data_IF_403926069659
#
_entry.id   IF_403926069659
#
_cell.length_a   1.000
_cell.length_b   1.000
_cell.length_c   1.000
_cell.angle_alpha   90.00
_cell.angle_beta   90.00
_cell.angle_gamma   90.00
#
_symmetry.space_group_name_H-M   'P 1'
#
loop_
_entity.id
_entity.type
_entity.pdbx_description
1 polymer ?
#
# COMPACT_ATOMS: atom_id res chain seq x y z
N UNK A 1 -5.80 2.65 -10.63
CA UNK A 1 -5.42 3.70 -10.04
C UNK A 1 -5.77 4.94 -11.43
N UNK A 2 -5.31 3.88 -12.80
CA UNK A 2 -5.52 4.45 -14.05
C UNK A 2 -6.50 5.11 -14.49
N UNK A 3 -8.31 4.52 -13.96
CA UNK A 3 -9.15 4.97 -14.18
C UNK A 3 -10.01 6.07 -13.10
N UNK A 4 -9.15 6.42 -12.30
CA UNK A 4 -9.46 7.19 -11.32
C UNK A 4 -8.49 8.65 -11.57
N UNK A 5 -7.69 8.39 -12.02
CA UNK A 5 -6.60 9.23 -12.78
C UNK A 5 -6.89 10.13 -14.16
N UNK A 6 -7.63 9.07 -15.01
CA UNK A 6 -7.91 9.79 -16.35
C UNK A 6 -9.32 9.87 -15.99
N UNK A 7 -10.02 10.45 -15.23
CA UNK A 7 -11.73 10.72 -14.90
C UNK A 7 -12.58 9.44 -15.57
N UNK A 8 -11.92 8.30 -15.92
CA UNK A 8 -13.25 7.25 -15.97
C UNK A 8 -14.02 6.62 -14.85
N UNK A 9 -13.51 6.91 -13.58
CA UNK A 9 -13.95 6.79 -12.30
C UNK A 9 -14.28 7.34 -11.66
N UNK A 10 -14.85 8.09 -10.23
CA UNK A 10 -14.48 8.89 -9.41
C UNK A 10 -13.55 8.67 -8.38
N UNK A 11 -13.66 7.03 -8.08
CA UNK A 11 -12.87 6.50 -7.19
C UNK A 11 -12.65 5.00 -7.46
N UNK A 12 -11.97 4.36 -6.87
CA UNK A 12 -11.39 2.78 -7.17
C UNK A 12 -10.91 1.95 -6.16
N UNK A 13 -11.45 0.80 -6.20
CA UNK A 13 -10.93 0.04 -5.13
C UNK A 13 -9.93 -0.74 -5.59
N UNK A 14 -8.48 -1.02 -4.83
CA UNK A 14 -7.36 -1.69 -5.44
C UNK A 14 -7.49 -2.64 -4.37
N UNK A 15 -6.22 -4.04 -4.31
CA UNK A 15 -5.96 -4.67 -3.59
C UNK A 15 -4.66 -4.71 -3.33
N UNK A 16 -4.30 -4.88 -2.01
CA UNK A 16 -2.63 -4.69 -1.88
C UNK A 16 -2.37 -5.72 -0.94
N UNK A 17 -0.92 -6.63 -1.46
CA UNK A 17 -0.58 -7.72 -0.65
C UNK A 17 0.85 -7.00 -0.17
N UNK A 18 1.70 -6.02 -0.73
CA UNK A 18 3.05 -5.39 -0.46
C UNK A 18 3.09 -4.22 -1.21
N UNK A 19 2.31 -2.97 -1.64
CA UNK A 19 2.47 -2.49 -2.56
C UNK A 19 1.87 -2.01 -3.51
N UNK A 20 0.15 -2.52 -3.90
CA UNK A 20 -0.23 -2.94 -5.53
C UNK A 20 -1.33 -1.86 -5.24
N UNK A 21 -2.07 -1.31 -4.02
CA UNK A 21 -2.28 0.17 -3.83
C UNK A 21 -1.42 1.40 -4.19
N UNK A 22 -0.63 1.48 -3.09
CA UNK A 22 1.02 2.42 -3.34
C UNK A 22 0.95 2.74 -4.44
N UNK A 23 1.92 1.63 -5.02
CA UNK A 23 2.51 1.68 -7.16
C UNK A 23 1.90 2.69 -7.53
N UNK A 24 0.47 1.81 -8.13
CA UNK A 24 -0.42 1.90 -9.10
C UNK A 24 -1.04 3.75 -8.54
N UNK A 25 -0.84 3.94 -7.47
CA UNK A 25 -1.12 5.15 -6.97
C UNK A 25 -0.55 6.42 -7.11
N UNK A 26 0.65 5.79 -6.97
CA UNK A 26 2.14 7.26 -6.84
C UNK A 26 1.86 7.15 -8.18
N UNK A 27 1.92 5.80 -8.97
CA UNK A 27 2.28 6.20 -10.71
C UNK A 27 1.48 6.89 -11.27
N UNK A 28 -0.07 7.04 -11.42
CA UNK A 28 -1.11 7.70 -11.56
C UNK A 28 -1.09 9.30 -10.96
N UNK A 29 -0.53 9.83 -10.01
CA UNK A 29 -0.89 10.73 -8.82
C UNK A 29 -2.39 10.45 -8.71
N UNK A 30 -2.72 9.81 -7.83
CA UNK A 30 -3.86 9.91 -7.06
C UNK A 30 -3.37 9.27 -5.70
N UNK A 31 -3.95 9.91 -4.78
CA UNK A 31 -4.34 9.34 -3.44
C UNK A 31 -4.64 7.62 -3.14
N UNK A 32 -3.78 6.74 -2.39
CA UNK A 32 -4.18 5.86 -2.53
C UNK A 32 -3.84 4.65 -1.16
N UNK A 33 -4.99 4.68 -0.38
CA UNK A 33 -4.57 4.41 0.73
C UNK A 33 -5.00 2.55 1.01
N UNK A 34 -3.65 2.27 2.11
CA UNK A 34 -3.55 0.63 2.14
C UNK A 34 -3.73 0.59 3.42
N UNK A 35 -5.12 0.07 4.34
CA UNK A 35 -5.59 -0.16 5.74
C UNK A 35 -4.34 -1.53 6.48
N UNK A 36 -4.49 -0.68 7.90
CA UNK A 36 -3.84 -1.81 8.57
C UNK A 36 -4.83 -3.12 8.34
N UNK A 37 -4.16 -4.44 8.31
CA UNK A 37 -4.23 -5.39 7.48
C UNK A 37 -5.19 -6.16 8.02
N UNK A 38 -6.37 -6.63 7.44
CA UNK A 38 -7.80 -7.47 8.26
C UNK A 38 -8.69 -6.04 8.49
N UNK A 39 -8.43 -4.82 8.14
CA UNK A 39 -9.29 -3.43 8.65
C UNK A 39 -10.91 -3.93 8.10
N UNK A 40 -10.96 -4.45 7.17
CA UNK A 40 -11.42 -4.85 5.42
C UNK A 40 -11.81 -6.34 5.42
N UNK A 41 -12.71 -6.91 4.85
CA UNK A 41 -13.04 -8.18 4.58
C UNK A 41 -12.15 -8.72 3.35
N UNK A 42 -11.38 -9.56 3.62
CA UNK A 42 -10.35 -10.25 2.41
C UNK A 42 -11.40 -10.67 1.42
N UNK A 43 -12.68 -11.30 1.76
CA UNK A 43 -13.75 -11.85 1.13
C UNK A 43 -13.66 -11.29 -0.38
N UNK A 44 -13.68 -11.98 -1.31
CA UNK A 44 -13.84 -11.84 -2.67
C UNK A 44 -12.39 -11.29 -3.47
N UNK A 45 -11.41 -10.89 -2.43
CA UNK A 45 -10.60 -10.85 -3.48
C UNK A 45 -9.42 -11.74 -3.44
N UNK A 46 -9.14 -11.64 -5.22
CA UNK A 46 -8.14 -12.56 -5.73
C UNK A 46 -6.64 -13.09 -5.40
N UNK A 47 -6.44 -13.94 -4.29
CA UNK A 47 -5.50 -13.80 -3.50
C UNK A 47 -3.85 -13.93 -4.13
N UNK A 48 -2.82 -13.44 -3.41
CA UNK A 48 -1.66 -13.86 -2.85
C UNK A 48 -1.95 -14.24 -1.89
N UNK A 49 -1.96 -13.29 -1.02
CA UNK A 49 -1.46 -13.75 0.69
C UNK A 49 -2.56 -13.62 1.28
N UNK A 50 -3.64 -14.24 2.08
CA UNK A 50 -4.63 -14.18 2.84
C UNK A 50 -4.10 -13.48 4.09
N UNK A 51 -2.92 -13.79 4.30
CA UNK A 51 -2.64 -13.53 5.65
C UNK A 51 -2.00 -11.58 5.63
N UNK A 52 -2.19 -10.70 3.94
CA UNK A 52 -1.17 -9.82 4.12
C UNK A 52 -2.34 -8.87 2.89
N UNK A 53 -2.90 -9.88 1.96
CA UNK A 53 -3.98 -9.08 1.38
C UNK A 53 -4.89 -8.06 2.12
N UNK A 54 -5.00 -6.48 1.88
CA UNK A 54 -5.83 -6.04 2.04
C UNK A 54 -6.29 -5.42 0.61
N UNK A 55 -7.71 -5.08 1.16
CA UNK A 55 -8.36 -4.05 -0.04
C UNK A 55 -8.15 -2.43 0.17
N UNK A 56 -8.69 -1.58 -0.49
CA UNK A 56 -8.57 -0.10 0.03
C UNK A 56 -8.60 0.64 -0.99
N UNK A 57 -9.22 2.18 -0.75
CA UNK A 57 -9.43 2.64 -1.73
C UNK A 57 -8.43 3.85 -2.47
N UNK A 58 -8.86 4.19 -3.95
CA UNK A 58 -7.87 5.12 -4.67
C UNK A 58 -8.53 5.81 -5.25
N UNK A 59 -7.92 7.54 -4.63
CA UNK A 59 -9.13 8.32 -5.09
C UNK A 59 -8.32 9.87 -5.48
N UNK A 60 -8.72 10.37 -5.91
CA UNK A 60 -8.70 12.13 -6.40
C UNK A 60 -7.42 12.92 -5.82
N UNK A 61 -7.85 13.04 -4.48
CA UNK A 61 -7.95 13.74 -3.24
C UNK A 61 -8.32 12.51 -1.55
N UNK A 62 -7.61 13.55 -0.71
CA UNK A 62 -7.89 12.39 0.66
C UNK A 62 -8.94 12.60 1.03
N UNK A 63 -10.01 13.54 0.79
CA UNK A 63 -11.17 13.42 1.53
C UNK A 63 -12.46 12.77 1.19
N UNK A 64 -12.12 12.11 -0.48
CA UNK A 64 -12.49 10.88 -1.08
C UNK A 64 -12.70 9.77 -0.71
N UNK A 65 -11.31 9.87 -0.33
CA UNK A 65 -10.40 8.52 0.01
C UNK A 65 -10.93 8.45 1.79
N UNK A 66 -11.16 9.25 2.52
CA UNK A 66 -11.48 8.90 3.52
C UNK A 66 -13.53 8.64 3.42
N UNK A 67 -14.07 9.36 2.54
CA UNK A 67 -15.48 9.09 2.10
C UNK A 67 -15.41 7.30 1.85
N UNK A 68 -15.01 6.95 0.96
CA UNK A 68 -14.86 5.91 0.81
C UNK A 68 -14.37 4.79 1.54
N UNK A 69 -12.91 4.91 2.85
CA UNK A 69 -13.13 4.30 3.44
C UNK A 69 -13.93 4.05 4.60
N UNK A 70 -14.75 5.33 5.20
CA UNK A 70 -15.99 4.95 6.10
C UNK A 70 -16.90 3.98 5.29
N UNK A 71 -17.46 4.50 4.15
CA UNK A 71 -18.42 3.48 3.01
C UNK A 71 -18.11 2.34 3.07
N UNK A 72 -16.72 1.79 2.86
CA UNK A 72 -16.31 0.23 3.18
C UNK A 72 -16.65 -0.22 4.73
N UNK A 73 -17.01 0.45 5.19
CA UNK A 73 -16.54 -0.07 6.69
C UNK A 73 -15.62 0.14 7.51
N UNK A 74 -14.81 1.41 7.71
CA UNK A 74 -13.57 1.48 8.46
C UNK A 74 -13.81 1.54 9.79
N UNK A 75 -13.66 0.99 10.81
CA UNK A 75 -13.67 0.87 12.38
C UNK A 75 -13.46 2.03 12.68
N UNK A 76 -13.02 2.81 12.60
CA UNK A 76 -12.97 4.70 12.84
C UNK A 76 -13.59 5.48 12.32
N UNK A 77 -14.04 6.66 13.44
CA UNK A 77 -14.96 7.02 12.15
C UNK A 77 -13.85 8.63 11.82
N UNK A 78 -13.36 8.27 10.44
CA UNK A 78 -12.85 9.29 9.84
C UNK A 78 -13.72 10.45 9.41
N UNK A 79 -15.22 10.41 9.12
CA UNK A 79 -15.52 11.68 8.94
C UNK A 79 -16.05 12.47 10.06
N UNK A 80 -16.54 11.76 11.20
CA UNK A 80 -17.15 12.44 12.20
C UNK A 80 -16.40 12.67 13.33
N UNK A 81 -15.24 11.86 13.79
CA UNK A 81 -14.29 12.56 14.55
C UNK A 81 -13.47 13.62 13.98
N UNK A 82 -13.14 13.74 12.41
CA UNK A 82 -12.62 14.23 12.07
C UNK A 82 -13.88 15.41 10.76
N UNK A 83 -14.93 15.10 10.55
CA UNK A 83 -15.96 15.73 9.87
C UNK A 83 -15.13 16.85 8.26
N UNK A 84 -15.60 17.31 7.41
CA UNK A 84 -15.96 18.11 6.82
C UNK A 84 -14.76 18.78 7.06
N UNK A 85 -15.05 19.95 8.15
CA UNK A 85 -14.48 20.94 8.73
C UNK A 85 -12.76 20.34 9.23
N UNK A 86 -13.03 19.19 9.69
CA UNK A 86 -10.93 18.51 10.60
C UNK A 86 -10.45 18.60 9.41
N UNK A 87 -10.49 18.34 8.17
CA UNK A 87 -9.73 18.30 7.21
C UNK A 87 -8.96 19.55 6.90
N UNK A 88 -9.65 20.88 7.08
CA UNK A 88 -9.72 21.77 7.25
C UNK A 88 -8.35 22.45 8.07
N UNK A 89 -8.82 21.82 9.36
CA UNK A 89 -7.87 22.15 10.55
C UNK A 89 -6.59 20.76 10.60
N UNK A 90 -6.31 20.27 9.82
CA UNK A 90 -5.81 18.90 9.52
C UNK A 90 -3.72 19.89 9.75
N UNK A 91 -2.77 19.79 10.54
CA UNK A 91 -1.70 19.82 10.68
C UNK A 91 -0.76 18.76 11.26
N UNK A 92 0.39 18.88 10.43
CA UNK A 92 1.51 18.81 10.52
C UNK A 92 2.15 19.13 12.05
N UNK A 93 1.83 20.35 12.42
CA UNK A 93 3.01 20.76 13.35
C UNK A 93 3.25 20.13 14.80
N UNK A 94 4.41 19.67 15.26
CA UNK A 94 5.04 18.66 16.14
C UNK A 94 5.17 17.53 15.29
N UNK A 95 4.19 17.06 14.47
CA UNK A 95 4.65 15.69 14.17
C UNK A 95 5.75 15.09 13.65
N UNK A 96 6.26 13.97 14.04
CA UNK A 96 7.72 13.32 14.32
C UNK A 96 7.86 12.21 13.09
N UNK A 97 8.41 12.38 12.02
CA UNK A 97 8.55 11.62 10.88
C UNK A 97 10.21 11.39 10.89
N UNK A 98 10.00 9.97 10.93
CA UNK A 98 11.38 9.01 10.05
C UNK A 98 11.69 9.60 8.79
N UNK A 99 12.82 9.94 8.39
CA UNK A 99 12.54 10.03 6.98
C UNK A 99 14.54 9.19 6.52
N UNK A 100 14.13 7.87 5.40
CA UNK A 100 15.62 7.32 5.29
C UNK A 100 16.57 8.58 3.90
N UNK A 101 18.16 8.19 4.44
CA UNK A 101 18.78 9.26 4.48
C UNK A 101 18.80 8.87 2.85
N UNK A 102 19.06 7.90 2.09
CA UNK A 102 19.11 7.11 0.61
C UNK A 102 17.83 8.05 -0.32
N UNK A 103 16.77 8.15 0.44
CA UNK A 103 15.70 8.66 -0.38
C UNK A 103 15.64 10.49 -0.95
N UNK A 104 17.19 11.19 0.02
CA UNK A 104 16.73 12.44 -0.08
C UNK A 104 17.96 13.05 -1.28
N UNK A 105 18.09 11.86 -2.13
CA UNK A 105 18.88 11.54 -3.28
C UNK A 105 17.64 11.77 -4.49
N UNK A 106 16.50 11.80 -4.29
CA UNK A 106 14.87 11.87 -4.93
C UNK A 106 14.77 13.53 -4.85
N UNK A 107 15.09 14.46 -5.94
CA UNK A 107 14.71 16.00 -5.58
C UNK A 107 13.35 16.34 -5.49
N UNK A 108 12.40 15.67 -6.02
CA UNK A 108 11.28 15.33 -5.73
C UNK A 108 10.74 15.17 -4.01
N UNK A 109 11.18 14.17 -3.11
CA UNK A 109 11.08 13.95 -1.76
C UNK A 109 12.05 14.82 -1.11
N UNK A 110 13.17 15.42 -1.37
CA UNK A 110 14.01 16.47 -0.28
C UNK A 110 12.91 17.58 -1.07
N UNK A 111 12.28 18.01 -1.87
CA UNK A 111 11.07 18.83 -1.82
C UNK A 111 10.24 18.81 -1.02
N UNK A 112 9.65 17.61 -0.65
CA UNK A 112 8.69 17.58 -0.08
C UNK A 112 8.81 16.91 1.18
N UNK A 113 10.16 17.01 1.70
CA UNK A 113 10.87 16.80 3.11
C UNK A 113 10.47 18.73 3.79
N UNK A 114 10.91 19.44 2.59
CA UNK A 114 10.94 21.16 3.14
C UNK A 114 9.54 21.46 3.02
N UNK A 115 8.73 20.73 2.17
CA UNK A 115 7.11 21.45 2.29
C UNK A 115 6.99 20.86 3.80
N UNK A 116 6.65 19.39 4.17
CA UNK A 116 6.33 19.00 5.52
C UNK A 116 7.24 20.19 7.32
N UNK A 117 8.82 19.64 6.50
CA UNK A 117 9.26 21.28 8.03
C UNK A 117 8.86 22.67 8.12
N UNK A 118 8.22 23.07 6.73
CA UNK A 118 7.83 24.42 6.55
C UNK A 118 6.28 24.38 7.12
N UNK A 119 5.84 23.38 7.08
CA UNK A 119 4.43 22.79 7.98
C UNK A 119 4.36 22.60 9.05
N UNK A 120 5.65 22.51 10.11
CA UNK A 120 5.93 22.31 11.26
C UNK A 120 6.11 20.93 11.59
N UNK A 121 6.12 20.09 10.91
CA UNK A 121 7.07 18.46 10.69
C UNK A 121 8.29 18.53 11.47
N UNK A 122 8.45 17.60 12.12
CA UNK A 122 10.02 17.52 12.48
C UNK A 122 10.54 15.96 11.92
N UNK A 123 11.52 16.10 11.54
CA UNK A 123 11.95 15.27 9.98
C UNK A 123 12.78 14.28 11.16
N UNK A 124 12.88 13.42 11.43
CA UNK A 124 14.48 12.87 11.69
C UNK A 124 15.30 11.66 11.22
N UNK A 125 16.53 11.89 10.17
CA UNK A 125 16.93 11.10 9.57
C UNK A 125 17.18 9.44 10.24
N UNK A 126 16.81 8.54 9.47
CA UNK A 126 17.12 7.44 9.92
C UNK A 126 18.52 6.83 8.78
N UNK A 127 19.29 5.59 8.95
CA UNK A 127 19.90 4.31 8.27
C UNK A 127 19.34 4.20 7.55
N UNK A 128 19.54 3.78 6.29
CA UNK A 128 19.20 3.45 5.46
C UNK A 128 19.19 1.56 5.60
N UNK A 129 18.88 1.54 7.00
CA UNK A 129 18.74 -0.09 7.52
C UNK A 129 17.58 -0.35 7.15
N UNK A 130 17.18 -1.87 6.54
CA UNK A 130 15.96 -2.54 6.80
C UNK A 130 15.56 -3.70 7.68
N UNK A 131 14.31 -4.01 7.76
CA UNK A 131 14.06 -5.47 8.61
C UNK A 131 14.18 -6.71 7.50
N UNK A 132 15.26 -7.59 7.89
CA UNK A 132 15.65 -8.69 7.14
C UNK A 132 14.02 -10.04 7.14
N UNK A 133 13.29 -9.14 6.37
CA UNK A 133 12.55 -10.27 5.58
C UNK A 133 12.57 -11.41 4.70
N UNK A 134 13.84 -12.30 5.45
CA UNK A 134 14.32 -13.06 5.07
C UNK A 134 12.39 -14.32 4.50
N UNK A 135 12.96 -14.59 3.02
CA UNK A 135 11.45 -15.53 2.89
C UNK A 135 10.58 -14.98 2.74
N UNK A 136 10.28 -13.79 2.54
CA UNK A 136 8.90 -12.56 2.50
C UNK A 136 8.64 -13.26 0.90
N UNK A 137 9.63 -13.59 0.05
CA UNK A 137 8.88 -14.42 -1.37
C UNK A 137 7.86 -15.84 -1.21
N UNK A 138 9.08 -16.37 -0.11
CA UNK A 138 8.64 -18.20 0.30
C UNK A 138 6.93 -17.72 1.14
N UNK A 139 7.06 -17.17 1.94
CA UNK A 139 5.87 -16.45 2.24
C UNK A 139 4.36 -16.11 1.51
N UNK A 140 4.43 -15.70 0.09
CA UNK A 140 3.88 -15.20 -1.02
C UNK A 140 3.60 -16.36 -1.62
N UNK A 141 4.49 -17.14 -2.33
CA UNK A 141 4.52 -18.43 -2.84
C UNK A 141 3.73 -19.15 -2.14
N UNK A 142 4.10 -19.88 -0.71
CA UNK A 142 3.86 -20.86 0.06
C UNK A 142 1.59 -20.19 0.17
N UNK A 143 1.39 -18.94 0.53
CA UNK A 143 0.17 -18.83 0.46
C UNK A 143 -0.75 -18.51 -0.19
N UNK A 144 0.11 -18.17 -1.69
CA UNK A 144 -0.66 -18.12 -3.26
C UNK A 144 -1.12 -19.80 -3.38
N UNK A 145 0.03 -20.63 -3.31
CA UNK A 145 -0.64 -22.25 -3.60
C UNK A 145 -1.75 -22.63 -3.21
N UNK A 146 -2.06 -22.16 -1.86
CA UNK A 146 -3.36 -22.47 -0.67
C UNK A 146 -4.26 -21.97 -0.87
N UNK A 147 -3.74 -20.73 -1.13
CA UNK A 147 -5.25 -19.35 -1.27
C UNK A 147 -6.00 -19.49 -2.17
N UNK A 148 -5.34 -19.60 -3.75
CA UNK A 148 -5.88 -19.50 -5.01
C UNK A 148 -6.71 -20.67 -5.41
N UNK A 149 -6.75 -21.76 -5.26
CA UNK A 149 -7.55 -22.83 -5.26
C UNK A 149 -8.33 -22.85 -3.86
N UNK A 150 -8.45 -22.00 -3.08
CA UNK A 150 -9.29 -21.74 -1.90
C UNK A 150 -10.60 -20.75 -2.50
N UNK A 151 -9.68 -19.95 -3.66
CA UNK A 151 -10.73 -18.68 -3.86
C UNK A 151 -11.57 -19.00 -5.32
N UNK A 152 -10.65 -19.99 -5.69
CA UNK A 152 -11.90 -20.46 -7.18
C UNK A 152 -12.76 -21.69 -6.49
N UNK A 153 -12.72 -22.58 -5.10
CA UNK A 153 -13.71 -23.43 -4.70
C UNK A 153 -15.19 -22.69 -4.43
N UNK A 154 -14.50 -21.50 -3.85
CA UNK A 154 -15.25 -20.90 -2.90
C UNK A 154 -15.77 -19.58 -3.68
N UNK A 155 -15.24 -18.85 -4.30
CA UNK A 155 -15.74 -17.34 -4.72
C UNK A 155 -15.85 -17.39 -6.30
N UNK A 156 -15.30 -18.12 -7.16
CA UNK A 156 -15.15 -18.50 -8.54
C UNK A 156 -16.56 -19.12 -8.79
N UNK A 157 -16.62 -18.85 -10.37
CA UNK A 157 -17.67 -19.75 -10.73
C UNK A 157 -17.80 -21.65 -10.75
N UNK A 158 -18.77 -22.25 -11.11
CA UNK A 158 -18.73 -23.62 -11.37
C UNK A 158 -18.08 -24.01 -12.03
N UNK A 159 -17.62 -23.52 -13.40
CA UNK A 159 -16.75 -23.59 -14.36
C UNK A 159 -15.17 -23.50 -14.15
N UNK A 160 -14.67 -22.77 -13.33
CA UNK A 160 -13.39 -22.75 -12.33
C UNK A 160 -13.15 -23.21 -10.95
N UNK A 161 -14.34 -24.14 -10.68
CA UNK A 161 -14.41 -24.65 -9.33
C UNK A 161 -12.94 -25.95 -9.82
N UNK A 162 -11.90 -25.88 -8.52
CA UNK A 162 -10.79 -27.04 -8.86
C UNK A 162 -9.87 -26.31 -9.48
N UNK A 163 -9.81 -25.07 -9.88
CA UNK A 163 -8.85 -25.07 -10.83
C UNK A 163 -7.40 -24.35 -9.57
N UNK A 164 -6.45 -23.89 -9.80
CA UNK A 164 -5.20 -24.22 -9.27
C UNK A 164 -3.90 -23.29 -9.92
N UNK A 165 -2.75 -23.17 -9.33
CA UNK A 165 -1.82 -22.17 -10.63
C UNK A 165 -1.59 -23.05 -11.17
N UNK A 166 -1.58 -23.98 -10.89
CA UNK A 166 -1.04 -25.11 -12.61
C UNK A 166 -1.58 -24.68 -13.77
N UNK A 167 -3.23 -24.84 -13.42
CA UNK A 167 -4.11 -24.87 -14.10
C UNK A 167 -4.38 -22.98 -14.79
N UNK A 168 -4.12 -22.10 -14.28
CA UNK A 168 -4.14 -20.74 -14.60
C UNK A 168 -3.04 -20.67 -15.80
N UNK A 169 -2.31 -21.32 -15.28
CA UNK A 169 -0.78 -21.35 -16.06
C UNK A 169 -0.88 -22.31 -17.54
N UNK A 170 -1.83 -23.17 -17.49
CA UNK A 170 -2.14 -24.16 -18.56
C UNK A 170 -3.03 -23.25 -19.31
N UNK A 171 -4.27 -22.51 -18.77
CA UNK A 171 -4.92 -21.88 -19.76
C UNK A 171 -4.26 -20.63 -20.34
N UNK A 172 -3.53 -19.82 -19.58
CA UNK A 172 -2.66 -18.68 -20.03
C UNK A 172 -1.88 -19.32 -21.45
N UNK A 173 -1.48 -20.20 -21.15
CA UNK A 173 -0.48 -20.90 -22.69
C UNK A 173 -0.88 -20.92 -24.04
N UNK A 174 -2.69 -20.49 -23.93
CA UNK A 174 -3.43 -21.46 -24.97
C UNK A 174 -3.40 -19.79 -25.38
N UNK A 175 -3.52 -18.75 -25.13
CA UNK A 175 -2.86 -17.37 -25.49
C UNK A 175 -1.87 -16.43 -25.33
N UNK A 176 -0.85 -16.89 -25.50
CA UNK A 176 0.66 -16.43 -24.55
C UNK A 176 0.87 -15.15 -24.52
N UNK A 177 0.53 -14.38 -25.92
CA UNK A 177 0.88 -13.35 -26.31
C UNK A 177 -0.16 -12.08 -25.17
N UNK A 178 -1.54 -12.76 -25.12
CA UNK A 178 -2.16 -11.65 -24.54
C UNK A 178 -2.37 -12.36 -23.21
N UNK A 179 -2.28 -13.58 -22.45
CA UNK A 179 -2.59 -14.09 -21.40
C UNK A 179 -1.09 -13.70 -20.21
N UNK A 180 -0.28 -13.76 -21.08
CA UNK A 180 1.44 -14.03 -20.25
C UNK A 180 2.02 -13.29 -21.01
N UNK A 181 2.33 -11.64 -21.61
CA UNK A 181 2.98 -11.11 -22.39
C UNK A 181 4.11 -11.14 -22.05
N UNK A 182 4.62 -11.05 -20.35
CA UNK A 182 5.62 -11.15 -19.52
C UNK A 182 6.36 -12.38 -19.05
N UNK A 183 5.48 -13.30 -19.67
CA UNK A 183 6.00 -14.52 -18.84
C UNK A 183 5.21 -15.01 -17.82
N UNK A 184 5.47 -15.99 -17.05
CA UNK A 184 4.75 -16.15 -15.67
C UNK A 184 5.71 -17.79 -15.22
N UNK A 185 6.95 -16.68 -14.51
CA UNK A 185 8.16 -17.10 -13.96
C UNK A 185 7.30 -16.93 -12.17
N UNK A 186 6.89 -16.09 -11.90
CA UNK A 186 6.29 -15.99 -10.60
C UNK A 186 5.18 -16.92 -10.10
N UNK A 187 4.61 -17.73 -11.31
CA UNK A 187 3.65 -18.63 -11.14
C UNK A 187 4.53 -20.01 -10.85
N UNK A 188 5.56 -20.17 -11.86
CA UNK A 188 6.56 -21.54 -11.81
C UNK A 188 6.67 -21.58 -10.10
N UNK A 189 7.53 -20.38 -9.68
CA UNK A 189 8.01 -19.92 -8.29
C UNK A 189 7.19 -20.31 -7.43
N UNK A 190 5.20 -20.41 -7.33
CA UNK A 190 4.52 -20.92 -6.02
C UNK A 190 4.30 -22.68 -6.79
N UNK A 191 4.17 -23.41 -7.81
CA UNK A 191 4.48 -24.62 -8.20
C UNK A 191 5.30 -24.94 -7.51
N UNK A 192 7.08 -24.66 -7.63
CA UNK A 192 7.89 -25.26 -7.02
C UNK A 192 8.27 -24.73 -5.90
N UNK A 193 7.53 -23.99 -5.24
CA UNK A 193 7.71 -24.06 -3.75
C UNK A 193 7.24 -24.91 -2.73
N UNK A 194 8.21 -25.35 -1.92
CA UNK A 194 8.36 -26.55 -0.93
C UNK A 194 6.84 -26.92 -0.49
N UNK A 195 6.55 -27.75 0.23
CA UNK A 195 5.55 -27.81 0.95
C UNK A 195 6.31 -27.49 2.37
N UNK A 196 4.85 -26.67 2.77
CA UNK A 196 5.23 -26.63 4.30
C UNK A 196 4.01 -26.95 5.32
N UNK A 197 4.46 -27.69 6.54
CA UNK A 197 3.01 -27.76 7.13
C UNK A 197 2.54 -26.71 8.05
N UNK A 198 1.57 -26.58 8.52
CA UNK A 198 0.37 -25.22 8.75
C UNK A 198 0.75 -24.60 9.80
N UNK A 199 1.42 -25.66 10.78
CA UNK A 199 1.93 -24.93 12.06
C UNK A 199 3.46 -24.24 11.99
N UNK A 200 4.36 -24.91 10.95
CA UNK A 200 5.16 -24.47 10.56
C UNK A 200 5.53 -22.73 9.66
N UNK A 201 4.80 -22.48 9.47
CA UNK A 201 4.24 -21.99 8.21
C UNK A 201 3.05 -20.57 9.05
N UNK A 202 2.95 -21.14 10.03
CA UNK A 202 2.14 -19.64 11.00
C UNK A 202 3.19 -19.34 12.00
N UNK A 203 4.11 -20.22 12.36
CA UNK A 203 5.51 -19.63 13.43
C UNK A 203 6.00 -19.07 12.10
N UNK A 204 6.42 -19.55 10.97
CA UNK A 204 7.11 -18.63 10.18
C UNK A 204 6.62 -16.95 9.97
N UNK A 205 5.27 -17.35 9.90
CA UNK A 205 4.52 -15.61 9.11
C UNK A 205 4.58 -14.67 10.62
N UNK A 206 4.60 -15.29 11.90
CA UNK A 206 4.29 -14.84 13.07
C UNK A 206 5.66 -14.02 13.46
N UNK A 207 6.54 -14.70 13.06
CA UNK A 207 8.27 -14.32 13.58
C UNK A 207 8.70 -13.24 12.00
N UNK A 208 7.99 -13.40 10.86
CA UNK A 208 8.39 -12.51 10.20
C UNK A 208 7.89 -11.11 10.80
N UNK A 209 6.40 -11.05 10.75
CA UNK A 209 5.80 -10.05 10.93
C UNK A 209 6.19 -9.18 12.48
N UNK A 210 6.86 -10.15 13.57
CA UNK A 210 7.07 -9.64 14.65
C UNK A 210 9.00 -9.25 14.24
N UNK A 211 9.77 -9.63 13.41
CA UNK A 211 11.13 -8.71 12.95
C UNK A 211 10.75 -7.86 12.33
N UNK A 212 8.97 -7.30 11.82
CA UNK A 212 9.25 -6.14 10.41
C UNK A 212 8.64 -5.47 12.03
N UNK A 213 7.50 -5.75 12.95
CA UNK A 213 7.08 -4.79 13.88
C UNK A 213 8.38 -4.22 15.09
N UNK A 214 9.21 -5.30 15.40
CA UNK A 214 10.51 -4.69 16.14
C UNK A 214 10.83 -3.79 15.17
N UNK A 215 11.66 -3.77 14.15
CA UNK A 215 12.20 -2.44 13.57
C UNK A 215 11.33 -1.12 13.57
N UNK A 216 9.90 -1.29 13.19
CA UNK A 216 9.65 0.08 13.03
C UNK A 216 9.49 0.54 14.70
N UNK A 217 8.83 -0.38 15.42
CA UNK A 217 8.68 0.04 17.11
C UNK A 217 9.72 0.27 17.28
N UNK A 218 11.03 -0.14 17.55
CA UNK A 218 12.46 0.52 18.01
C UNK A 218 12.65 1.63 17.27
N UNK A 219 12.37 2.26 16.45
CA UNK A 219 12.65 3.55 15.79
C UNK A 219 11.81 4.24 16.40
N UNK A 220 10.26 4.35 16.28
CA UNK A 220 9.16 4.79 17.12
C UNK A 220 9.77 5.47 18.75
N UNK A 221 10.23 4.65 19.34
CA UNK A 221 10.74 4.60 20.83
C UNK A 221 11.96 5.05 21.13
N UNK A 222 12.69 4.87 19.77
CA UNK A 222 14.25 5.43 20.20
C UNK A 222 13.76 7.31 19.81
N UNK A 223 13.26 7.26 18.86
CA UNK A 223 13.57 8.64 18.29
C UNK A 223 12.06 9.44 18.59
N UNK A 224 11.24 9.03 19.58
CA UNK A 224 10.01 9.82 20.06
C UNK A 224 9.00 10.07 18.66
N UNK A 225 9.00 8.62 17.65
CA UNK A 225 8.46 9.11 16.16
C UNK A 225 7.10 9.09 16.24
N UNK A 226 6.49 9.50 15.50
CA UNK A 226 4.80 9.50 15.07
C UNK A 226 4.61 8.55 13.88
N UNK A 227 5.44 8.89 12.94
CA UNK A 227 5.24 7.70 11.86
C UNK A 227 6.71 7.81 10.93
N UNK A 228 6.11 7.41 9.83
CA UNK A 228 7.36 7.09 8.38
C UNK A 228 6.73 7.65 7.65
N UNK A 229 8.02 8.34 6.62
CA UNK A 229 7.64 9.45 5.10
C UNK A 229 8.61 8.03 4.09
N UNK A 230 7.92 8.24 3.27
CA UNK A 230 8.76 6.99 2.22
C UNK A 230 8.46 7.33 0.92
N UNK A 231 9.25 7.03 -0.57
CA UNK A 231 8.87 7.37 -1.86
C UNK A 231 7.75 6.35 -2.23
N UNK A 232 6.66 6.78 -2.96
CA UNK A 232 5.98 5.35 -3.86
C UNK A 232 5.74 4.36 -2.86
N UNK A 233 5.78 3.52 -3.37
CA UNK A 233 5.80 1.62 -2.27
C UNK A 233 7.21 1.78 -2.10
N UNK A 234 8.48 2.04 -1.74
CA UNK A 234 9.39 1.89 -1.64
C UNK A 234 10.04 0.90 -0.53
N UNK A 235 8.52 1.29 0.74
CA UNK A 235 8.82 0.78 2.08
C UNK A 235 7.90 -0.16 1.88
N UNK A 236 6.89 -0.58 1.22
CA UNK A 236 5.79 -1.07 1.43
C UNK A 236 5.60 -2.83 1.94
N UNK A 237 7.10 -3.22 1.55
CA UNK A 237 7.07 -4.76 1.94
C UNK A 237 7.12 -4.65 3.45
N UNK A 238 7.89 -4.23 3.56
CA UNK A 238 8.24 -4.14 5.46
C UNK A 238 6.87 -3.28 5.86
N UNK A 239 6.64 -2.93 5.61
CA UNK A 239 5.08 -1.94 6.68
C UNK A 239 4.08 -2.98 5.90
N UNK A 240 3.96 -4.00 5.52
CA UNK A 240 2.97 -4.69 4.90
C UNK A 240 3.14 -5.88 5.84
N UNK A 241 4.70 -5.98 5.81
CA UNK A 241 4.86 -7.53 7.01
C UNK A 241 5.02 -6.76 8.69
N UNK A 242 4.96 -5.56 8.79
CA UNK A 242 4.47 -5.07 10.13
C UNK A 242 3.06 -5.00 10.40
N UNK A 243 2.18 -5.51 9.29
CA UNK A 243 0.84 -4.74 9.15
C UNK A 243 0.76 -3.40 9.80
N UNK A 244 1.17 -2.16 8.98
CA UNK A 244 1.54 -0.88 9.37
C UNK A 244 0.60 -0.20 8.22
N UNK A 245 -0.86 0.48 8.65
CA UNK A 245 -1.12 1.17 7.35
C UNK A 245 -0.27 2.29 6.73
N UNK A 246 -0.92 2.52 5.22
CA UNK A 246 0.04 3.39 4.48
C UNK A 246 -0.55 4.31 3.52
N UNK A 247 -0.50 5.33 3.26
CA UNK A 247 -0.97 6.41 2.74
C UNK A 247 -0.57 7.09 1.29
N UNK A 248 -0.28 6.95 -0.09
CA UNK A 248 0.33 7.91 -0.56
C UNK A 248 -0.37 8.68 -1.30
N UNK A 249 -0.23 10.07 -1.21
CA UNK A 249 -0.37 11.48 -2.12
C UNK A 249 0.32 11.69 -2.95
N UNK A 250 0.21 12.40 -3.99
CA UNK A 250 0.77 13.07 -5.34
C UNK A 250 2.11 13.94 -4.65
N UNK A 251 3.56 13.75 -4.94
CA UNK A 251 4.81 14.40 -4.44
C UNK A 251 5.09 15.31 -5.77
N UNK A 252 5.00 14.91 -6.87
CA UNK A 252 4.94 15.81 -8.15
C UNK A 252 5.60 14.81 -9.27
N UNK A 253 5.98 15.87 -10.37
CA UNK A 253 6.45 15.21 -11.09
C UNK A 253 7.98 15.07 -11.55
N UNK A 254 8.76 14.32 -11.91
CA UNK A 254 9.78 14.89 -12.53
C UNK A 254 9.88 15.15 -14.18
N UNK A 255 11.03 14.98 -14.59
CA UNK A 255 11.73 16.25 -16.07
C UNK A 255 10.67 15.18 -16.79
N UNK A 256 10.70 14.01 -16.87
CA UNK A 256 9.52 13.08 -17.65
C UNK A 256 8.03 13.34 -17.89
N UNK A 257 7.44 13.94 -16.47
CA UNK A 257 6.24 14.18 -16.69
C UNK A 257 6.14 12.80 -15.66
N UNK A 258 6.76 11.66 -15.29
CA UNK A 258 6.18 10.70 -14.72
C UNK A 258 6.21 11.30 -12.80
N UNK A 259 4.69 10.96 -12.85
CA UNK A 259 4.42 10.66 -11.12
C UNK A 259 5.10 10.31 -10.20
N UNK A 260 5.38 10.97 -9.19
CA UNK A 260 5.61 10.14 -7.65
C UNK A 260 4.97 10.41 -6.21
N UNK A 261 4.69 9.89 -5.74
CA UNK A 261 3.80 9.83 -4.57
C UNK A 261 4.91 9.84 -3.07
N UNK A 262 4.67 10.50 -2.32
CA UNK A 262 4.71 10.73 -0.98
C UNK A 262 3.98 9.98 0.06
N UNK A 263 4.51 8.71 0.86
CA UNK A 263 4.01 7.57 1.58
C UNK A 263 4.01 8.49 2.83
N UNK A 264 2.85 8.33 3.73
CA UNK A 264 3.06 8.20 4.96
C UNK A 264 3.01 7.27 5.33
N UNK A 265 3.30 6.41 6.52
CA UNK A 265 3.46 5.32 7.10
C UNK A 265 3.05 5.21 8.63
N UNK A 266 2.13 4.90 9.24
CA UNK A 266 1.71 5.25 10.55
C UNK A 266 2.17 3.91 11.70
N UNK A 267 1.80 3.67 12.93
CA UNK A 267 1.89 2.15 13.36
C UNK A 267 0.56 1.58 13.35
N UNK A 268 0.43 -0.01 13.52
CA UNK A 268 -0.36 -0.47 13.56
C UNK A 268 -1.47 -0.01 14.20
N UNK A 269 -2.62 -0.33 13.54
CA UNK A 269 -4.41 0.44 13.92
C UNK A 269 -4.42 1.90 14.08
N UNK A 270 -2.98 3.05 13.43
CA UNK A 270 -3.22 3.90 13.65
C UNK A 270 -3.72 4.82 12.56
N UNK A 271 -4.38 3.88 11.88
CA UNK A 271 -5.15 4.50 10.16
C UNK A 271 -5.58 6.12 10.73
N UNK A 272 -6.02 6.04 11.41
CA UNK A 272 -6.81 7.83 11.52
C UNK A 272 -5.74 9.12 11.52
N UNK A 273 -4.10 9.02 11.53
CA UNK A 273 -3.12 9.25 11.58
C UNK A 273 -2.81 9.78 10.17
N UNK A 274 -3.17 9.11 9.18
CA UNK A 274 -2.58 8.81 7.88
C UNK A 274 -3.64 10.32 7.64
N UNK A 275 -5.09 10.21 7.41
CA UNK A 275 -6.09 10.86 6.80
C UNK A 275 -5.39 12.19 6.93
N UNK A 276 -5.12 12.80 8.65
CA UNK A 276 -4.38 13.97 9.31
C UNK A 276 -3.21 14.40 8.44
N UNK A 277 -2.40 13.28 8.23
CA UNK A 277 -1.07 13.93 7.88
C UNK A 277 -1.35 14.10 6.27
N UNK A 278 -2.03 13.30 5.27
CA UNK A 278 -2.13 13.19 4.29
C UNK A 278 -2.91 14.74 4.06
N UNK A 279 -4.17 15.36 4.59
CA UNK A 279 -4.77 15.93 4.31
C UNK A 279 -4.43 17.06 4.20
N UNK A 280 -3.13 17.36 5.56
CA UNK A 280 -2.25 18.78 5.42
C UNK A 280 -1.06 18.99 4.55
N UNK A 281 -0.70 17.82 3.96
CA UNK A 281 0.62 17.79 2.87
C UNK A 281 -0.35 18.39 1.74
N UNK A 282 -1.61 17.78 1.63
CA UNK A 282 -2.19 17.58 0.32
C UNK A 282 -2.61 19.08 -0.19
N UNK A 283 -3.07 19.97 1.33
CA UNK A 283 -3.56 21.08 0.91
C UNK A 283 -2.78 22.66 1.03
N UNK A 284 -1.53 22.22 0.92
CA UNK A 284 -0.50 23.01 0.88
C UNK A 284 0.60 22.75 -0.46
N UNK A 285 0.42 21.47 -0.87
CA UNK A 285 1.10 21.35 -2.29
C UNK A 285 0.06 21.15 -3.27
N UNK A 286 -1.27 20.42 -3.07
CA UNK A 286 -1.51 20.33 -4.94
C UNK A 286 -1.02 20.42 -5.81
N UNK A 287 -0.09 18.80 -5.77
CA UNK A 287 0.46 18.48 -6.59
C UNK A 287 0.13 18.03 -7.80
N UNK A 288 -1.18 17.35 -7.39
CA UNK A 288 -1.64 16.48 -8.40
C UNK A 288 -2.42 17.56 -9.59
N UNK A 289 -1.92 17.08 -10.79
CA UNK A 289 -2.29 17.38 -11.98
C UNK A 289 -3.23 16.60 -13.03
N UNK A 290 -3.96 17.20 -13.92
CA UNK A 290 -5.44 15.81 -14.92
C UNK A 290 -3.76 15.83 -15.98
N UNK A 291 -4.12 14.70 -16.42
CA UNK A 291 -3.53 14.53 -17.53
C UNK A 291 -4.27 15.42 -18.55
N UNK A 292 -3.04 15.51 -19.20
CA UNK A 292 -3.62 16.95 -20.51
C UNK A 292 -4.87 16.34 -21.12
N UNK A 293 -4.29 15.05 -22.17
CA UNK A 293 -5.83 14.32 -23.08
C UNK A 293 -7.36 13.80 -22.07
N UNK A 294 -7.29 14.29 -20.78
CA UNK A 294 -8.42 13.95 -19.88
C UNK A 294 -9.22 15.46 -19.03
N UNK A 295 -8.65 16.51 -19.40
CA UNK A 295 -9.09 17.81 -18.47
C UNK A 295 -10.32 17.88 -18.94
N UNK A 296 -11.52 17.21 -19.66
CA UNK A 296 -12.86 17.83 -20.16
C UNK A 296 -13.42 16.76 -19.06
#
# INVERSE_FOLDING_TARGET
GVSVAANFAVAAIGSETSGSILSPSSQNSVVGYKPTTGTFSGVGIVPISSYLDTAGPMTKNVMDNAILAQALGAPYDVIDQYGINSFETASLKGVRFAVWTSFKENPLYAQALLDLEKSGAVLIEIDDTRPQLNGFLKLLNADMKKDLPAYFAGQANATYRGWDVAKVMEWNRKDSLKAMPYGQSLFQGIIDEPAISDADFREFKEAMTATAQEYFYNLIKEHDLNGFVSINNYTAGAAAAAFFPAMTVPMGYDDKGQPYGLTFIAPNEADQLLFNWAAAYEKITKHRVLPENYKN
#
